data_IF_641963397570
#
_entry.id   IF_641963397570
#
_cell.length_a   1.000
_cell.length_b   1.000
_cell.length_c   1.000
_cell.angle_alpha   90.00
_cell.angle_beta   90.00
_cell.angle_gamma   90.00
#
_symmetry.space_group_name_H-M   'P 1'
#
loop_
_entity.id
_entity.type
_entity.pdbx_description
1 polymer ?
#
# COMPACT_ATOMS: atom_id res chain seq x y z
N UNK A 1 14.75 8.52 -1.18
CA UNK A 1 13.50 8.78 -1.05
C UNK A 1 13.17 10.24 -1.80
N UNK A 2 14.18 11.16 -1.13
CA UNK A 2 14.31 12.91 -1.81
C UNK A 2 14.46 12.66 -3.25
N UNK A 3 15.75 11.65 -3.96
CA UNK A 3 15.92 11.66 -5.09
C UNK A 3 14.61 10.86 -5.83
N UNK A 4 13.97 10.33 -5.74
CA UNK A 4 13.11 9.34 -6.44
C UNK A 4 11.80 10.48 -6.79
N UNK A 5 11.70 11.31 -5.99
CA UNK A 5 10.45 12.40 -6.40
C UNK A 5 9.30 11.50 -5.71
N UNK A 6 8.27 12.50 -6.24
CA UNK A 6 6.59 12.30 -6.01
C UNK A 6 6.25 11.12 -6.89
N UNK A 7 5.00 10.32 -6.70
CA UNK A 7 4.45 9.74 -7.25
C UNK A 7 3.26 9.07 -6.49
N UNK A 8 1.75 9.07 -7.10
CA UNK A 8 0.57 8.65 -7.15
C UNK A 8 0.55 7.27 -5.77
N UNK A 9 1.69 6.31 -6.68
CA UNK A 9 1.44 4.93 -6.58
C UNK A 9 2.83 4.49 -5.47
N UNK A 10 3.44 5.40 -4.80
CA UNK A 10 4.52 5.47 -3.57
C UNK A 10 4.38 5.76 -2.76
N UNK A 11 4.37 5.57 -1.37
CA UNK A 11 4.49 6.40 -0.14
C UNK A 11 5.51 7.22 -0.14
N UNK A 12 4.71 9.03 -0.54
CA UNK A 12 6.03 9.62 -0.42
C UNK A 12 6.37 10.60 0.86
N UNK A 13 7.82 10.82 0.67
CA UNK A 13 8.27 11.41 2.02
C UNK A 13 7.92 12.91 1.89
N UNK A 14 7.57 13.53 3.27
CA UNK A 14 6.50 14.60 3.90
C UNK A 14 8.19 15.60 4.61
N UNK A 15 8.56 15.06 5.21
CA UNK A 15 10.09 15.40 5.97
C UNK A 15 10.78 14.52 6.65
N UNK A 16 11.76 15.10 7.63
CA UNK A 16 12.82 14.38 8.63
C UNK A 16 13.04 14.98 8.99
N UNK A 17 13.33 14.80 10.83
CA UNK A 17 13.68 15.23 11.89
C UNK A 17 15.25 14.55 11.51
N UNK A 18 16.20 15.77 11.42
CA UNK A 18 17.72 14.90 11.50
C UNK A 18 18.40 15.93 12.29
N UNK A 19 17.88 16.57 13.29
CA UNK A 19 18.75 17.68 14.00
C UNK A 19 18.57 17.28 15.33
N UNK A 20 19.12 17.42 16.49
CA UNK A 20 19.20 17.16 17.74
C UNK A 20 18.55 16.29 18.31
N UNK A 21 18.53 15.09 17.80
CA UNK A 21 17.62 14.16 18.40
C UNK A 21 17.45 12.75 17.72
N UNK A 22 17.06 11.62 17.71
CA UNK A 22 16.82 10.87 16.98
C UNK A 22 16.22 10.71 15.77
N UNK A 23 16.57 9.74 14.60
CA UNK A 23 16.47 10.25 13.62
C UNK A 23 14.63 10.04 12.77
N UNK A 24 14.19 10.70 12.52
CA UNK A 24 12.53 10.28 12.29
C UNK A 24 12.04 10.42 10.95
N UNK A 25 11.55 9.73 10.09
CA UNK A 25 11.34 9.90 8.78
C UNK A 25 9.74 10.09 8.79
N UNK A 26 9.09 11.38 8.00
CA UNK A 26 7.96 11.96 7.94
C UNK A 26 6.85 11.54 6.94
N UNK A 27 6.28 9.86 6.41
CA UNK A 27 5.82 9.55 5.43
C UNK A 27 4.08 9.84 5.23
N UNK A 28 3.86 10.00 3.90
CA UNK A 28 2.18 9.61 4.36
C UNK A 28 1.66 8.60 4.93
N UNK A 29 0.18 8.87 5.35
CA UNK A 29 -0.17 7.44 6.11
C UNK A 29 -1.13 7.05 5.31
N UNK A 30 -1.01 5.21 5.26
CA UNK A 30 -2.05 4.71 4.27
C UNK A 30 -3.08 4.00 5.62
N UNK A 31 -4.05 4.78 5.59
CA UNK A 31 -4.74 4.47 6.83
C UNK A 31 -5.49 2.72 6.30
N UNK A 32 -5.54 2.20 5.39
CA UNK A 32 -6.08 0.99 4.95
C UNK A 32 -4.70 -0.61 5.41
N UNK A 33 -3.94 0.62 6.00
CA UNK A 33 -2.50 -0.55 6.23
C UNK A 33 -1.96 -1.40 4.60
N UNK A 34 -1.13 -2.23 5.08
CA UNK A 34 -0.32 -3.15 3.94
C UNK A 34 -1.50 -3.60 3.50
N UNK A 35 -1.11 -3.96 1.33
CA UNK A 35 -1.98 -4.43 0.72
C UNK A 35 -2.40 -6.36 1.05
N UNK A 36 -1.23 -6.59 2.08
CA UNK A 36 -1.66 -8.56 1.99
C UNK A 36 -2.68 -8.53 3.65
N UNK A 37 -2.93 -7.89 4.30
CA UNK A 37 -3.93 -7.78 5.07
C UNK A 37 -5.43 -7.26 4.57
N UNK A 38 -4.99 -6.03 4.20
CA UNK A 38 -5.95 -5.78 3.28
C UNK A 38 -7.01 -6.52 2.36
N UNK A 39 -6.06 -7.73 1.31
CA UNK A 39 -6.68 -8.81 0.96
C UNK A 39 -7.45 -9.83 1.53
N UNK A 40 -6.39 -10.27 2.74
CA UNK A 40 -6.88 -11.15 3.96
C UNK A 40 -8.25 -11.23 4.19
N UNK A 41 -8.66 -9.63 4.59
CA UNK A 41 -9.75 -8.85 5.23
C UNK A 41 -11.32 -8.95 4.19
N UNK A 42 -11.42 -9.49 3.00
CA UNK A 42 -11.57 -9.21 2.55
C UNK A 42 -11.76 -10.69 1.39
N UNK A 43 -11.47 -11.77 2.04
CA UNK A 43 -11.57 -13.05 1.24
C UNK A 43 -13.09 -13.87 1.85
N UNK A 44 -13.82 -14.55 1.00
CA UNK A 44 -15.10 -14.94 1.15
C UNK A 44 -15.09 -16.29 2.70
N UNK A 45 -15.54 -15.65 3.51
CA UNK A 45 -15.80 -16.46 4.98
C UNK A 45 -15.88 -18.23 4.48
N UNK A 46 -14.77 -18.83 5.48
CA UNK A 46 -14.55 -19.78 5.09
C UNK A 46 -13.50 -20.36 4.62
N UNK A 47 -12.58 -19.51 3.98
CA UNK A 47 -11.04 -19.77 3.52
C UNK A 47 -9.76 -19.57 4.23
N UNK A 48 -8.68 -20.33 4.16
CA UNK A 48 -7.77 -19.92 4.65
C UNK A 48 -7.53 -18.67 4.80
N UNK A 49 -7.22 -18.10 5.88
CA UNK A 49 -6.34 -16.36 6.26
C UNK A 49 -8.09 -15.81 6.49
N UNK A 50 -8.70 -16.27 6.13
CA UNK A 50 -9.97 -15.05 7.19
C UNK A 50 -9.82 -15.44 8.25
N UNK A 51 -9.86 -13.87 9.00
CA UNK A 51 -10.10 -13.95 10.30
C UNK A 51 -10.89 -14.42 11.00
N UNK A 52 -12.22 -14.18 10.66
CA UNK A 52 -13.29 -14.58 11.03
C UNK A 52 -14.42 -15.60 10.08
N UNK A 53 -14.74 -17.08 10.60
CA UNK A 53 -15.26 -17.81 9.54
C UNK A 53 -16.43 -17.42 9.53
N UNK A 54 -17.29 -16.75 10.52
CA UNK A 54 -18.80 -16.64 10.02
C UNK A 54 -19.53 -14.95 9.84
N UNK A 55 -17.79 -14.10 9.54
CA UNK A 55 -18.27 -13.06 9.09
C UNK A 55 -18.06 -12.41 7.76
N UNK A 56 -18.98 -12.09 7.32
CA UNK A 56 -19.02 -12.05 5.24
C UNK A 56 -18.02 -10.40 5.78
N UNK A 57 -17.44 -10.23 4.37
CA UNK A 57 -16.75 -8.95 4.81
C UNK A 57 -17.67 -7.66 4.17
N UNK A 58 -17.67 -6.64 4.52
CA UNK A 58 -18.26 -5.34 4.51
C UNK A 58 -18.23 -5.01 3.01
N UNK A 59 -16.41 -5.22 2.41
CA UNK A 59 -16.28 -4.90 1.04
C UNK A 59 -15.81 -5.93 0.61
N UNK A 60 -16.21 -6.41 -0.87
CA UNK A 60 -15.30 -7.65 -1.48
C UNK A 60 -14.87 -7.37 -2.88
N UNK A 61 -13.76 -7.72 -3.07
CA UNK A 61 -12.98 -7.15 -4.07
C UNK A 61 -12.81 -7.68 -5.35
N UNK A 62 -13.71 -7.00 -6.70
CA UNK A 62 -13.93 -7.52 -7.56
C UNK A 62 -13.13 -7.70 -8.40
N UNK A 63 -12.95 -8.47 -9.85
CA UNK A 63 -11.89 -8.91 -10.44
C UNK A 63 -11.31 -7.66 -10.70
N UNK A 64 -12.20 -6.51 -11.19
CA UNK A 64 -11.51 -4.92 -11.56
C UNK A 64 -10.65 -4.43 -10.58
N UNK A 65 -11.06 -4.83 -9.55
CA UNK A 65 -10.11 -3.64 -8.01
C UNK A 65 -8.60 -4.52 -8.20
N UNK A 66 -9.04 -6.12 -8.74
CA UNK A 66 -7.46 -6.50 -8.40
C UNK A 66 -6.54 -6.21 -9.63
N UNK A 67 -7.14 -6.29 -11.02
CA UNK A 67 -6.44 -5.34 -11.97
C UNK A 67 -6.28 -4.22 -11.27
N UNK A 68 -6.87 -3.12 -10.96
CA UNK A 68 -6.80 -1.88 -10.97
C UNK A 68 -5.74 -1.84 -9.66
N UNK A 69 -5.56 -2.98 -8.62
CA UNK A 69 -4.27 -2.57 -7.92
C UNK A 69 -3.28 -3.04 -8.19
N UNK A 70 -2.69 -4.39 -9.15
CA UNK A 70 -1.70 -4.72 -10.23
C UNK A 70 -1.64 -3.48 -11.09
N UNK A 71 -2.14 -3.02 -11.93
CA UNK A 71 -2.18 -1.50 -12.13
C UNK A 71 -1.30 -0.75 -12.19
N UNK A 72 -2.10 0.13 -11.08
CA UNK A 72 -1.50 0.99 -9.78
C UNK A 72 -0.35 0.25 -9.42
N UNK A 73 0.56 -0.64 -9.18
CA UNK A 73 1.28 -0.80 -8.33
C UNK A 73 2.38 -0.97 -9.84
N UNK A 74 2.41 -1.79 -11.02
CA UNK A 74 2.83 -1.45 -12.26
C UNK A 74 3.33 -0.16 -12.50
N UNK A 75 2.50 0.73 -12.03
CA UNK A 75 2.55 2.67 -12.40
C UNK A 75 3.53 2.72 -11.47
N UNK A 76 3.57 2.68 -10.26
CA UNK A 76 4.83 3.02 -9.50
C UNK A 76 6.09 2.54 -9.53
N UNK A 77 5.96 1.23 -9.84
CA UNK A 77 7.33 0.35 -10.48
C UNK A 77 7.81 1.02 -11.70
N UNK A 78 6.76 1.16 -12.67
CA UNK A 78 7.67 1.97 -14.23
C UNK A 78 7.95 3.27 -13.51
N UNK A 79 7.89 4.10 -12.98
CA UNK A 79 7.89 5.11 -12.03
C UNK A 79 9.58 5.13 -11.80
N UNK A 80 9.90 3.97 -10.83
CA UNK A 80 11.09 4.04 -10.25
C UNK A 80 11.72 3.20 -10.56
N UNK A 81 11.64 2.43 -12.06
CA UNK A 81 12.43 1.82 -13.02
C UNK A 81 13.22 3.82 -14.02
N UNK A 82 12.10 4.03 -13.98
CA UNK A 82 12.36 5.63 -14.90
C UNK A 82 13.72 6.52 -14.20
N UNK A 83 13.16 6.59 -12.49
CA UNK A 83 14.35 7.48 -11.70
C UNK A 83 15.27 6.40 -11.67
N UNK A 84 16.01 5.99 -12.25
CA UNK A 84 17.06 5.00 -12.38
C UNK A 84 17.45 4.29 -10.72
N UNK A 85 16.39 3.87 -10.45
CA UNK A 85 17.13 3.82 -8.79
C UNK A 85 16.78 1.98 -8.32
#
# INVERSE_FOLDING_TARGET
MKMIGKHKNIINLLGACTQDGPLYVIVEYASKGNLREYLRARRPPGMEYSYDVNRVPEEQMTFKDLVSCTYQLARGMEYLASQKC
#
